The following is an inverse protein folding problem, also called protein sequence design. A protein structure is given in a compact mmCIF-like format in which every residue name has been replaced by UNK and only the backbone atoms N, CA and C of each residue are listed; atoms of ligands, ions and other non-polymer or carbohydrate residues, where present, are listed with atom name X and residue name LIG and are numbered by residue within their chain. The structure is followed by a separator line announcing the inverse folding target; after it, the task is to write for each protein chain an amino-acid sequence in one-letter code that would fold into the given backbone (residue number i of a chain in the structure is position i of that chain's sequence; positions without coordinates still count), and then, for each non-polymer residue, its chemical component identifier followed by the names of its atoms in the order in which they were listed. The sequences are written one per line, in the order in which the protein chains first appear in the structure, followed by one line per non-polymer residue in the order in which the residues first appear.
data_IF_629172325701
#
_entry.id   IF_629172325701
#
_cell.length_a   1.000
_cell.length_b   1.000
_cell.length_c   1.000
_cell.angle_alpha   90.00
_cell.angle_beta   90.00
_cell.angle_gamma   90.00
#
_symmetry.space_group_name_H-M   'P 1'
#
loop_
_entity.id
_entity.type
_entity.pdbx_description
1 polymer ?
#
# COMPACT_ATOMS: atom_id res chain seq x y z
N UNK A 1 1.36 -0.66 -1.56
CA UNK A 1 0.90 -2.14 -2.67
C UNK A 1 0.31 -1.31 -3.99
N UNK A 2 -0.06 -2.51 -4.65
CA UNK A 2 -0.02 -1.75 -6.15
C UNK A 2 -1.72 -1.78 -6.11
N UNK A 3 -2.52 -0.72 -6.47
CA UNK A 3 -3.78 -0.76 -6.66
C UNK A 3 -4.76 -1.99 -6.92
N UNK A 4 -4.73 -2.40 -7.41
CA UNK A 4 -5.99 -3.56 -7.88
C UNK A 4 -5.75 -4.77 -6.28
N UNK A 5 -4.48 -5.03 -6.05
CA UNK A 5 -4.03 -5.87 -4.87
C UNK A 5 -4.37 -5.15 -3.83
N UNK A 6 -4.97 -3.94 -3.58
CA UNK A 6 -5.59 -3.51 -2.30
C UNK A 6 -6.36 -3.33 -2.70
N UNK A 7 -6.99 -3.33 -3.82
CA UNK A 7 -8.97 -3.14 -4.22
C UNK A 7 -9.77 -4.32 -4.18
N UNK A 8 -8.89 -5.37 -3.88
CA UNK A 8 -9.33 -6.46 -3.87
C UNK A 8 -9.17 -7.60 -3.26
N UNK A 9 -8.49 -6.77 -1.60
CA UNK A 9 -7.64 -7.14 -0.58
C UNK A 9 -8.95 -8.18 0.11
N UNK A 10 -8.26 -9.58 0.45
CA UNK A 10 -9.87 -10.09 1.40
C UNK A 10 -9.32 -9.78 2.83
N UNK A 11 -10.64 -10.19 3.81
CA UNK A 11 -10.22 -10.95 5.28
C UNK A 11 -9.64 -12.44 5.27
N UNK A 12 -9.94 -13.18 4.63
CA UNK A 12 -8.47 -14.27 4.62
C UNK A 12 -7.44 -14.21 4.46
N UNK A 13 -7.33 -13.13 3.77
CA UNK A 13 -5.70 -12.77 3.56
C UNK A 13 -4.96 -11.85 4.77
N UNK A 14 -5.92 -11.28 5.63
CA UNK A 14 -5.43 -10.60 6.60
C UNK A 14 -5.20 -11.60 8.11
N UNK A 15 -4.23 -11.81 8.87
CA UNK A 15 -3.92 -12.10 10.21
C UNK A 15 -3.91 -10.82 11.03
N UNK A 16 -4.71 -10.36 11.69
CA UNK A 16 -4.81 -9.05 12.60
C UNK A 16 -3.89 -9.39 13.73
N UNK A 17 -4.17 -10.62 14.08
CA UNK A 17 -3.35 -10.62 15.57
C UNK A 17 -2.00 -10.83 15.49
N UNK A 18 -0.92 -11.67 13.94
CA UNK A 18 0.37 -11.22 13.89
C UNK A 18 0.48 -10.07 13.23
N UNK A 19 -0.70 -9.36 12.57
CA UNK A 19 -0.33 -8.34 12.12
C UNK A 19 0.48 -8.53 10.18
N UNK A 20 -0.25 -9.59 9.83
CA UNK A 20 0.34 -10.09 8.58
C UNK A 20 -0.90 -10.05 7.45
N UNK A 21 -0.42 -9.38 6.59
CA UNK A 21 -1.11 -9.82 5.06
C UNK A 21 -0.31 -10.81 3.99
N UNK A 22 -0.61 -11.18 4.33
CA UNK A 22 -0.37 -12.31 2.53
C UNK A 22 -1.28 -12.11 1.61
N UNK A 23 -0.56 -12.07 0.42
CA UNK A 23 -0.70 -12.49 -0.70
C UNK A 23 -0.58 -13.69 -1.68
N UNK A 24 -1.71 -14.34 -2.18
CA UNK A 24 -1.16 -15.31 -2.49
C UNK A 24 -0.31 -15.08 -4.07
N UNK A 25 0.40 -16.18 -4.24
CA UNK A 25 0.69 -16.10 -5.59
C UNK A 25 -0.25 -15.81 -7.03
N UNK A 26 -1.46 -16.44 -6.62
CA UNK A 26 -2.11 -16.53 -7.91
C UNK A 26 -2.62 -14.50 -8.37
N UNK A 27 -3.01 -14.11 -6.91
CA UNK A 27 -3.10 -12.59 -7.17
C UNK A 27 -1.95 -11.86 -7.64
N UNK A 28 -0.80 -11.80 -7.53
CA UNK A 28 0.50 -11.63 -7.36
C UNK A 28 0.97 -11.20 -9.27
N UNK A 29 1.59 -10.31 -9.69
CA UNK A 29 2.04 -9.98 -10.79
C UNK A 29 3.13 -11.23 -11.29
N UNK A 30 4.00 -11.16 -10.30
CA UNK A 30 4.75 -12.19 -10.25
C UNK A 30 4.91 -13.68 -10.00
N UNK A 31 3.34 -14.01 -10.04
CA UNK A 31 3.68 -15.27 -9.45
C UNK A 31 3.73 -16.23 -7.97
N UNK A 32 4.56 -15.36 -7.07
CA UNK A 32 5.11 -15.44 -6.06
C UNK A 32 4.16 -15.12 -4.78
N UNK A 33 3.41 -15.80 -3.70
CA UNK A 33 3.63 -15.42 -2.44
C UNK A 33 4.07 -14.20 -1.99
N UNK A 34 3.52 -13.35 -1.25
CA UNK A 34 4.06 -12.06 -0.90
C UNK A 34 3.40 -11.90 0.17
N UNK A 35 4.23 -11.88 1.52
CA UNK A 35 4.07 -11.44 3.20
C UNK A 35 3.96 -10.34 3.42
N UNK A 36 2.80 -9.17 3.47
CA UNK A 36 3.84 -7.93 3.91
C UNK A 36 3.27 -7.94 5.81
N UNK A 37 4.24 -7.09 6.40
CA UNK A 37 3.93 -6.89 7.45
C UNK A 37 2.76 -5.49 7.64
N UNK A 38 1.62 -5.41 8.53
CA UNK A 38 0.96 -4.80 9.09
C UNK A 38 1.36 -4.02 10.71
N UNK A 39 1.85 -2.86 10.37
CA UNK A 39 2.47 -1.91 10.88
C UNK A 39 1.43 -1.50 12.05
N UNK A 40 1.20 -0.96 13.41
CA UNK A 40 -0.05 -0.62 14.01
C UNK A 40 -0.65 0.78 13.12
N UNK A 41 -0.27 1.61 12.42
CA UNK A 41 -0.79 2.77 11.63
C UNK A 41 -1.63 2.04 10.95
N UNK A 42 -1.11 1.19 9.88
CA UNK A 42 -2.02 0.32 9.02
C UNK A 42 -2.99 -0.38 9.57
N UNK A 43 -2.96 -1.03 10.36
CA UNK A 43 -4.44 -2.29 11.47
C UNK A 43 -5.24 -1.46 11.64
N UNK A 44 -4.84 -0.20 11.66
CA UNK A 44 -5.55 1.51 12.52
C UNK A 44 -6.43 1.66 11.29
N UNK A 45 -5.93 1.53 10.09
CA UNK A 45 -6.81 1.65 8.70
C UNK A 45 -8.14 0.90 8.31
N UNK A 46 -7.64 -0.57 8.90
CA UNK A 46 -8.60 -1.15 8.16
C UNK A 46 -10.09 -0.78 8.51
N UNK A 47 -11.25 -1.17 7.76
CA UNK A 47 -12.71 -0.77 8.25
C UNK A 47 -13.21 -1.62 9.23
N UNK A 48 -13.97 -1.97 9.83
CA UNK A 48 -14.54 -2.74 10.40
C UNK A 48 -15.21 -3.72 9.53
N UNK A 49 -15.62 -5.30 10.13
CA UNK A 49 -15.82 -6.12 9.20
C UNK A 49 -17.22 -6.65 9.17
N UNK A 50 -17.98 -6.71 8.08
CA UNK A 50 -19.07 -6.54 7.57
C UNK A 50 -19.22 -7.77 7.01
N UNK A 51 -20.22 -8.82 7.71
CA UNK A 51 -20.84 -9.92 7.86
C UNK A 51 -21.43 -10.21 5.96
N UNK A 52 -21.29 -11.21 5.63
CA UNK A 52 -21.56 -11.54 4.14
C UNK A 52 -20.62 -11.01 3.10
N UNK A 53 -19.20 -10.30 3.37
CA UNK A 53 -18.44 -9.28 2.55
C UNK A 53 -16.73 -10.18 2.98
N UNK A 54 -16.37 -10.60 1.74
CA UNK A 54 -15.18 -10.91 2.01
C UNK A 54 -13.80 -9.78 1.83
N UNK A 55 -14.54 -8.97 0.60
CA UNK A 55 -13.23 -8.17 0.28
C UNK A 55 -13.50 -6.55 1.22
N UNK A 56 -12.48 -6.35 1.88
CA UNK A 56 -11.89 -5.50 2.63
C UNK A 56 -12.72 -4.10 2.29
N UNK A 57 -12.62 -3.77 0.89
CA UNK A 57 -12.92 -2.33 0.28
C UNK A 57 -13.99 -2.61 -0.55
N UNK A 58 -14.28 -1.74 -0.90
CA UNK A 58 -15.88 -1.53 -1.87
C UNK A 58 -17.08 -2.16 -1.79
N UNK A 59 -18.03 -1.95 -1.99
CA UNK A 59 -19.23 -1.67 -1.88
C UNK A 59 -20.27 -3.30 -2.23
N UNK A 60 -19.48 -4.35 -2.82
CA UNK A 60 -19.86 -5.39 -3.03
C UNK A 60 -20.34 -5.78 -4.52
N UNK A 61 -21.66 -6.11 -4.84
CA UNK A 61 -22.33 -6.61 -6.29
C UNK A 61 -22.60 -5.16 -6.13
N UNK A 62 -23.21 -4.79 -7.81
CA UNK A 62 -23.65 -3.44 -7.83
C UNK A 62 -24.73 -3.77 -8.15
N UNK A 63 -25.64 -5.42 -8.71
CA UNK A 63 -27.18 -5.56 -8.75
C UNK A 63 -27.21 -7.00 -8.02
N UNK A 64 -28.00 -7.47 -7.39
CA UNK A 64 -28.58 -8.64 -7.40
C UNK A 64 -28.08 -9.87 -7.88
N UNK A 65 -27.35 -10.76 -7.56
CA UNK A 65 -26.93 -11.75 -8.49
C UNK A 65 -25.46 -11.33 -9.37
N UNK A 66 -25.09 -10.14 -9.47
CA UNK A 66 -23.68 -10.26 -9.53
C UNK A 66 -22.85 -10.82 -8.57
N UNK A 67 -21.15 -10.97 -9.19
CA UNK A 67 -20.68 -12.02 -8.33
C UNK A 67 -19.98 -10.97 -7.65
N UNK A 68 -19.43 -11.09 -6.07
CA UNK A 68 -18.62 -10.49 -5.10
C UNK A 68 -17.30 -9.63 -5.74
N UNK A 69 -17.07 -8.50 -5.04
CA UNK A 69 -16.22 -7.69 -5.98
C UNK A 69 -15.81 -6.45 -4.91
N UNK A 70 -13.87 -6.54 -5.04
CA UNK A 70 -13.61 -5.20 -4.11
C UNK A 70 -14.12 -4.09 -4.59
N UNK A 71 -13.10 -3.54 -4.29
CA UNK A 71 -13.09 -1.68 -4.69
C UNK A 71 -12.54 -1.52 -5.68
N UNK A 72 -13.51 -0.88 -6.77
CA UNK A 72 -13.24 -0.25 -8.07
C UNK A 72 -13.67 1.01 -8.63
N UNK A 73 -14.04 2.20 -7.16
CA UNK A 73 -13.96 3.08 -7.79
C UNK A 73 -12.98 4.05 -7.72
N UNK A 74 -11.90 3.88 -8.09
CA UNK A 74 -10.69 4.30 -7.80
C UNK A 74 -10.60 6.12 -9.20
N UNK A 75 -10.99 6.24 -9.88
CA UNK A 75 -11.26 7.17 -10.73
C UNK A 75 -12.14 8.39 -9.85
N UNK A 76 -13.17 7.83 -9.66
CA UNK A 76 -13.82 8.75 -8.48
C UNK A 76 -13.51 9.17 -7.45
N UNK A 77 -13.06 7.99 -6.90
CA UNK A 77 -12.01 8.39 -5.28
C UNK A 77 -11.22 9.46 -5.81
N UNK A 78 -10.12 9.19 -6.63
CA UNK A 78 -9.47 9.95 -7.18
C UNK A 78 -9.45 11.17 -7.16
N UNK A 79 -10.29 11.50 -8.27
CA UNK A 79 -11.08 13.41 -8.71
C UNK A 79 -11.71 13.74 -7.11
N UNK A 80 -12.64 12.93 -6.10
CA UNK A 80 -12.73 13.19 -5.06
C UNK A 80 -11.47 14.08 -4.28
N UNK A 81 -10.32 13.24 -3.85
CA UNK A 81 -9.41 12.90 -3.27
C UNK A 81 -8.52 14.92 -4.12
N UNK A 82 -8.01 14.91 -4.94
CA UNK A 82 -7.50 15.65 -5.94
C UNK A 82 -8.58 16.86 -5.30
N UNK A 83 -9.36 17.31 -5.15
CA UNK A 83 -10.83 18.29 -4.87
C UNK A 83 -10.42 18.25 -3.85
N UNK A 84 -10.28 17.28 -2.73
CA UNK A 84 -10.11 18.01 -1.30
C UNK A 84 -8.65 18.61 -1.20
N UNK A 85 -7.99 18.04 -1.84
CA UNK A 85 -6.53 18.49 -2.23
C UNK A 85 -6.14 20.09 -2.46
N UNK A 86 -6.82 20.16 -3.26
CA UNK A 86 -6.85 21.50 -3.86
C UNK A 86 -8.14 22.96 -2.53
N UNK A 87 -8.71 22.03 -1.85
CA UNK A 87 -9.41 23.12 -1.29
C UNK A 87 -8.24 23.35 -0.03
N UNK A 88 -7.80 22.07 0.50
CA UNK A 88 -6.64 22.32 1.78
C UNK A 88 -5.40 23.29 1.20
N UNK A 89 -5.23 23.27 -0.07
CA UNK A 89 -3.68 24.22 -0.83
C UNK A 89 -4.06 25.41 -1.10
N UNK A 90 -5.57 25.61 -1.30
CA UNK A 90 -5.79 26.62 -2.26
C UNK A 90 -5.63 26.71 -3.72
N UNK A 91 -4.77 25.66 -4.46
CA UNK A 91 -4.46 24.96 -5.70
C UNK A 91 -4.06 24.03 -5.90
N UNK A 92 -4.62 23.09 -7.01
CA UNK A 92 -4.93 21.60 -7.29
C UNK A 92 -3.19 21.27 -7.21
N UNK A 93 -2.78 20.39 -7.14
CA UNK A 93 -1.60 19.60 -7.12
C UNK A 93 -1.48 19.28 -8.48
N UNK A 94 -0.03 19.76 -8.79
CA UNK A 94 0.50 19.37 -10.36
C UNK A 94 -0.17 17.60 -10.54
N UNK A 95 -0.19 17.36 -11.86
CA UNK A 95 -0.89 15.91 -12.23
C UNK A 95 -0.23 15.06 -11.73
N UNK A 96 -1.02 13.73 -11.28
CA UNK A 96 -0.22 12.47 -10.33
C UNK A 96 -1.27 11.33 -10.35
N UNK A 97 -0.89 10.38 -10.06
CA UNK A 97 -1.62 8.91 -10.37
C UNK A 97 -1.55 8.07 -8.82
N UNK A 98 -2.31 7.31 -8.20
CA UNK A 98 -2.46 6.55 -7.38
C UNK A 98 -1.50 5.68 -7.46
N UNK A 99 -0.32 5.11 -8.85
CA UNK A 99 0.88 4.86 -9.07
C UNK A 99 1.69 5.50 -7.86
N UNK A 100 1.86 6.76 -8.15
CA UNK A 100 2.84 7.52 -7.42
C UNK A 100 3.07 7.92 -6.26
N UNK A 101 1.82 7.53 -5.24
CA UNK A 101 2.11 6.90 -3.88
C UNK A 101 2.85 5.81 -3.36
N UNK A 102 3.09 4.81 -4.63
CA UNK A 102 3.73 3.78 -4.35
C UNK A 102 5.46 4.22 -4.79
N UNK A 103 5.30 5.37 -5.80
CA UNK A 103 6.77 5.50 -6.11
C UNK A 103 7.29 6.50 -4.82
N UNK A 104 6.65 7.56 -4.71
CA UNK A 104 7.02 8.19 -3.69
C UNK A 104 7.75 7.36 -1.97
N UNK A 105 6.91 6.29 -1.89
CA UNK A 105 7.47 5.63 -0.69
C UNK A 105 8.60 4.35 -0.90
N UNK A 106 8.66 4.29 -2.15
CA UNK A 106 10.12 3.53 -2.33
C UNK A 106 11.19 4.77 -2.34
N UNK A 107 10.64 5.63 -2.64
CA UNK A 107 12.44 6.40 -3.07
C UNK A 107 12.42 7.05 -1.53
N UNK A 108 11.40 8.01 -0.70
CA UNK A 108 11.70 8.26 0.52
C UNK A 108 12.10 6.81 1.45
N UNK A 109 11.91 5.45 1.22
CA UNK A 109 12.31 5.03 2.11
C UNK A 109 13.70 4.81 1.86
N UNK A 110 13.97 4.33 0.74
CA UNK A 110 15.46 4.57 0.34
C UNK A 110 16.53 5.92 0.68
N UNK A 111 16.20 6.84 -0.12
CA UNK A 111 17.01 8.11 0.18
C UNK A 111 16.62 8.81 1.36
N UNK A 112 15.55 8.71 2.33
CA UNK A 112 15.78 9.43 3.53
C UNK A 112 15.42 8.50 4.98
N UNK A 113 14.73 7.50 5.03
CA UNK A 113 14.93 6.49 6.10
C UNK A 113 16.02 5.52 5.86
N UNK A 114 16.77 5.40 5.01
CA UNK A 114 18.04 4.93 5.01
C UNK A 114 17.76 3.12 5.00
N UNK A 115 16.45 2.82 4.28
CA UNK A 115 16.28 1.18 4.29
C UNK A 115 16.56 0.72 2.94
N UNK A 116 17.58 0.00 3.34
CA UNK A 116 18.38 -1.09 1.87
C UNK A 116 17.23 -1.01 1.16
N UNK A 117 17.72 -1.15 -0.58
CA UNK A 117 16.90 -1.60 -1.55
C UNK A 117 16.14 -2.53 -1.60
N UNK A 118 17.08 -4.00 -1.96
CA UNK A 118 16.36 -5.19 -1.32
C UNK A 118 15.07 -5.27 -0.35
N UNK A 119 15.48 -4.48 0.70
CA UNK A 119 14.22 -4.16 1.36
C UNK A 119 12.81 -3.75 0.83
N UNK A 120 13.04 -2.99 0.32
CA UNK A 120 12.18 -2.02 0.18
C UNK A 120 11.46 -2.34 -1.13
N UNK A 121 12.49 -3.44 -2.41
CA UNK A 121 11.93 -3.97 -2.94
C UNK A 121 10.98 -5.51 -2.73
N UNK A 122 11.38 -6.19 -1.33
CA UNK A 122 11.00 -6.84 -0.63
C UNK A 122 9.36 -6.45 -0.14
N UNK A 123 9.41 -5.15 0.30
CA UNK A 123 8.08 -4.47 0.94
C UNK A 123 7.30 -4.20 -0.79
N UNK A 124 7.98 -4.22 -1.39
CA UNK A 124 7.18 -3.56 -2.61
C UNK A 124 6.46 -5.01 -3.59
N UNK A 125 7.32 -5.90 -3.15
CA UNK A 125 6.97 -7.17 -3.91
C UNK A 125 7.61 -7.15 -5.58
N UNK A 126 8.81 -5.89 -5.92
CA UNK A 126 9.30 -6.15 -6.82
C UNK A 126 10.58 -7.42 -6.92
N UNK A 127 10.77 -7.63 -8.18
CA UNK A 127 11.85 -8.89 -8.39
C UNK A 127 12.29 -7.88 -9.32
N UNK A 128 13.58 -7.33 -8.71
CA UNK A 128 15.01 -6.75 -9.67
C UNK A 128 16.20 -7.50 -9.69
N UNK A 129 17.10 -6.87 -9.38
CA UNK A 129 18.51 -7.72 -9.46
C UNK A 129 18.85 -8.85 -8.27
N UNK A 130 18.67 -8.12 -6.89
CA UNK A 130 18.88 -8.77 -5.63
C UNK A 130 17.61 -10.33 -5.79
N UNK A 131 16.93 -10.23 -6.26
CA UNK A 131 16.08 -11.34 -6.46
C UNK A 131 15.91 -12.02 -8.07
N UNK A 132 16.18 -11.21 -8.71
CA UNK A 132 16.81 -12.06 -10.30
C UNK A 132 17.51 -13.05 -10.81
N UNK A 133 17.29 -13.45 -11.95
CA UNK A 133 18.47 -14.42 -12.05
C UNK A 133 19.03 -15.21 -11.19
N UNK A 134 20.50 -15.51 -11.15
CA UNK A 134 20.93 -15.96 -10.10
C UNK A 134 20.98 -15.79 -8.50
N UNK A 135 21.01 -14.56 -8.32
CA UNK A 135 20.78 -13.83 -6.89
C UNK A 135 19.83 -14.34 -5.97
N UNK A 136 18.22 -14.86 -6.92
CA UNK A 136 17.34 -15.27 -6.95
C UNK A 136 16.97 -16.72 -6.17
N UNK A 137 18.37 -17.43 -6.67
CA UNK A 137 18.17 -18.73 -6.10
C UNK A 137 19.15 -19.09 -5.08
N UNK A 138 20.21 -17.99 -4.32
CA UNK A 138 20.61 -18.12 -3.41
C UNK A 138 19.82 -16.94 -1.93
N UNK A 139 19.40 -15.81 -2.56
CA UNK A 139 18.76 -14.89 -1.65
C UNK A 139 17.10 -15.51 -1.80
N UNK A 140 17.08 -16.55 -0.40
CA UNK A 140 15.34 -17.02 -0.15
C UNK A 140 15.13 -16.45 1.01
N UNK A 141 15.43 -15.50 1.52
CA UNK A 141 15.46 -14.41 2.52
C UNK A 141 13.62 -13.80 2.72
N UNK A 142 12.76 -14.09 3.10
CA UNK A 142 11.16 -13.09 3.53
C UNK A 142 11.60 -11.68 3.76
N UNK A 143 13.13 -11.76 4.89
CA UNK A 143 13.13 -10.07 5.36
C UNK A 143 11.77 -9.35 5.73
N UNK A 144 11.08 -10.37 6.59
CA UNK A 144 9.88 -9.95 7.19
C UNK A 144 10.31 -8.77 8.66
N UNK A 145 10.96 -9.14 9.14
CA UNK A 145 11.64 -8.22 10.25
C UNK A 145 11.90 -7.06 9.93
N UNK A 146 12.89 -6.52 8.96
CA UNK A 146 13.25 -6.03 8.36
C UNK A 146 12.47 -4.98 7.67
N UNK A 147 11.60 -5.32 7.01
CA UNK A 147 10.25 -5.11 6.55
C UNK A 147 9.41 -4.01 7.65
N UNK A 148 9.70 -4.64 8.54
CA UNK A 148 8.72 -4.66 9.59
C UNK A 148 8.79 -3.12 9.97
N UNK A 149 10.25 -3.05 10.17
CA UNK A 149 10.75 -2.12 10.67
C UNK A 149 11.00 -0.98 9.64
N UNK A 150 11.26 -1.42 8.88
CA UNK A 150 10.89 -0.28 7.46
C UNK A 150 9.81 0.51 7.51
N UNK A 151 8.51 -0.25 7.47
CA UNK A 151 7.26 0.08 7.54
C UNK A 151 7.48 1.30 8.81
N UNK A 152 7.36 0.45 9.87
CA UNK A 152 7.16 1.67 11.14
C UNK A 152 8.22 2.71 11.04
N UNK A 153 9.05 2.55 10.30
CA UNK A 153 9.56 3.99 9.85
C UNK A 153 8.78 4.98 8.61
N UNK A 154 8.90 4.50 7.97
CA UNK A 154 7.50 4.90 6.93
C UNK A 154 6.39 5.47 7.60
N UNK A 155 5.57 4.82 8.59
CA UNK A 155 4.49 5.67 9.44
C UNK A 155 4.62 6.43 10.13
N UNK A 156 6.07 6.64 10.91
CA UNK A 156 6.11 7.87 11.53
C UNK A 156 6.60 9.01 11.11
N UNK A 157 7.35 8.86 9.37
CA UNK A 157 7.40 9.38 8.36
C UNK A 157 5.98 9.97 8.45
N UNK A 158 5.42 9.52 7.48
CA UNK A 158 4.27 9.91 6.99
C UNK A 158 3.06 11.12 8.06
N UNK A 159 3.29 10.27 9.47
CA UNK A 159 2.40 10.75 10.62
C UNK A 159 3.29 12.62 10.82
N UNK A 160 4.40 12.98 10.93
CA UNK A 160 5.11 13.77 10.74
C UNK A 160 4.57 14.79 9.90
N UNK A 161 4.40 14.36 8.67
CA UNK A 161 4.48 15.73 7.14
C UNK A 161 2.70 15.99 7.72
N UNK A 162 1.84 14.94 8.30
CA UNK A 162 0.60 15.69 8.52
C UNK A 162 0.34 16.71 10.13
N UNK A 163 1.03 16.52 10.64
CA UNK A 163 1.73 17.78 11.39
C UNK A 163 2.25 19.07 11.32
N UNK A 164 2.76 18.87 10.16
CA UNK A 164 3.36 20.49 9.29
C UNK A 164 2.05 20.83 8.51
N UNK A 165 1.41 21.81 8.86
CA UNK A 165 0.85 22.92 7.76
C UNK A 165 1.95 23.18 7.26
N UNK A 166 1.74 23.42 5.80
CA UNK A 166 2.88 24.18 4.88
C UNK A 166 2.36 25.50 5.21
N UNK A 167 3.11 26.13 5.74
CA UNK A 167 2.97 27.56 5.94
C UNK A 167 2.86 28.30 4.44
N UNK A 168 1.55 29.21 4.11
CA UNK A 168 1.39 29.85 2.63
C UNK A 168 3.28 30.63 2.37
N UNK A 169 3.64 29.91 1.77
CA UNK A 169 4.46 30.98 0.96
C UNK A 169 4.02 31.56 0.46
N UNK A 170 4.48 33.31 1.13
CA UNK A 170 4.15 34.74 0.31
C UNK A 170 4.48 34.65 -0.74
N UNK A 171 3.76 35.15 -1.55
CA UNK A 171 4.58 35.56 -2.90
C UNK A 171 3.35 36.85 -2.95
#
# INVERSE_FOLDING_TARGET
QRRDEVGSAQWAELDTGSGLWTLPATRTKNHREHVLPLVPAALALLPPRRDGRDFLFGDGPRRSGDPPRGFSGWSKSKTALDARIAEALGEPLPHWTVHDLRRSASTVMADQLGVLPHIVEAILNHVSGHRAGVAGVYNRARYASEMREALQRWARHVKALSVHKPGKAAA
#
